data_IF_199129452625
#
_entry.id   IF_199129452625
#
_cell.length_a   1.000
_cell.length_b   1.000
_cell.length_c   1.000
_cell.angle_alpha   90.00
_cell.angle_beta   90.00
_cell.angle_gamma   90.00
#
_symmetry.space_group_name_H-M   'P 1'
#
loop_
_entity.id
_entity.type
_entity.pdbx_description
1 polymer ?
#
# COMPACT_ATOMS: atom_id res chain seq x y z
N UNK A 1 -5.34 4.42 -19.75
CA UNK A 1 -5.39 2.97 -18.28
C UNK A 1 -3.85 3.60 -17.65
N UNK A 2 -4.51 4.00 -16.53
CA UNK A 2 -3.70 4.45 -14.99
C UNK A 2 -3.38 3.66 -13.98
N UNK A 3 -2.37 3.00 -13.91
CA UNK A 3 -2.20 1.91 -12.69
C UNK A 3 -1.44 2.86 -11.49
N UNK A 4 -1.66 2.64 -10.06
CA UNK A 4 -1.28 3.44 -8.76
C UNK A 4 0.00 3.09 -8.91
N UNK A 5 0.85 3.49 -8.27
CA UNK A 5 2.27 2.77 -7.59
C UNK A 5 2.27 3.78 -6.11
N UNK A 6 2.33 2.57 -5.33
CA UNK A 6 2.34 2.98 -3.63
C UNK A 6 3.81 3.38 -3.51
N UNK A 7 3.55 4.72 -3.01
CA UNK A 7 5.34 5.23 -2.38
C UNK A 7 5.08 5.12 -0.82
N UNK A 8 6.30 4.53 -0.28
CA UNK A 8 5.95 4.34 1.05
C UNK A 8 4.92 3.39 1.78
N UNK A 9 4.95 1.77 0.96
CA UNK A 9 4.53 0.73 0.89
C UNK A 9 4.17 -0.02 2.53
N UNK A 10 5.05 0.41 3.01
CA UNK A 10 5.51 -0.28 4.78
C UNK A 10 5.18 0.72 5.85
N UNK A 11 4.48 2.12 5.15
CA UNK A 11 4.67 2.84 6.10
C UNK A 11 5.37 3.34 6.87
N UNK A 12 6.83 3.23 7.02
CA UNK A 12 7.84 3.08 7.59
C UNK A 12 8.07 2.04 8.66
N UNK A 13 7.78 1.22 8.81
CA UNK A 13 7.75 -0.21 9.63
C UNK A 13 6.09 -0.15 9.81
N UNK A 14 5.64 1.18 10.64
CA UNK A 14 4.11 1.16 11.39
C UNK A 14 3.30 0.15 11.10
N UNK A 15 3.28 -0.73 10.25
CA UNK A 15 2.19 -1.73 10.21
C UNK A 15 3.01 -3.21 10.06
N UNK A 16 4.12 -3.21 10.56
CA UNK A 16 4.68 -4.15 10.41
C UNK A 16 4.26 -4.82 12.28
N UNK A 17 4.28 -3.91 12.97
CA UNK A 17 4.11 -4.27 14.71
C UNK A 17 2.57 -5.04 14.93
N UNK A 18 1.09 -4.49 13.60
CA UNK A 18 0.05 -4.60 14.28
C UNK A 18 -0.15 -5.87 14.07
N UNK A 19 -0.81 -6.27 15.27
CA UNK A 19 -1.17 -7.39 15.52
C UNK A 19 -1.86 -8.56 14.74
N UNK A 20 -3.04 -8.22 13.99
CA UNK A 20 -3.70 -8.56 12.46
C UNK A 20 -2.95 -8.70 11.47
N UNK A 21 -2.24 -7.94 11.53
CA UNK A 21 -1.01 -8.81 10.08
C UNK A 21 -0.12 -9.46 10.71
N UNK A 22 0.24 -9.40 11.92
CA UNK A 22 1.55 -10.15 12.57
C UNK A 22 0.50 -12.03 12.65
N UNK A 23 -0.55 -12.27 12.89
CA UNK A 23 -1.48 -13.30 13.02
C UNK A 23 -1.58 -13.72 11.56
N UNK A 24 -1.80 -12.95 10.59
CA UNK A 24 -1.97 -13.74 9.21
C UNK A 24 -0.49 -14.28 8.58
N UNK A 25 0.46 -13.07 8.69
CA UNK A 25 1.89 -13.27 8.94
C UNK A 25 2.45 -14.79 9.26
N UNK A 26 2.10 -14.92 10.30
CA UNK A 26 2.02 -16.29 10.81
C UNK A 26 1.42 -17.54 10.25
N UNK A 27 0.43 -17.18 9.99
CA UNK A 27 -0.79 -18.18 9.36
C UNK A 27 -0.30 -18.92 8.00
N UNK A 28 0.43 -17.70 7.23
CA UNK A 28 1.38 -17.71 6.06
C UNK A 28 2.50 -18.02 5.81
N UNK A 29 3.52 -18.42 7.10
CA UNK A 29 4.57 -18.84 7.39
C UNK A 29 5.32 -17.64 6.22
N UNK A 30 4.90 -16.18 6.87
CA UNK A 30 5.25 -15.06 5.77
C UNK A 30 5.84 -14.50 6.97
N UNK A 31 6.44 -12.53 6.29
CA UNK A 31 6.98 -12.06 7.19
C UNK A 31 5.39 -10.91 7.10
N UNK A 32 5.56 -9.91 8.02
CA UNK A 32 4.08 -8.62 8.12
C UNK A 32 4.30 -7.74 6.96
N UNK A 33 5.82 -7.79 5.97
CA UNK A 33 6.19 -6.95 5.24
C UNK A 33 6.02 -7.82 3.67
N UNK A 34 6.14 -8.81 3.51
CA UNK A 34 5.25 -9.90 2.68
C UNK A 34 4.01 -9.94 2.51
N UNK A 35 3.14 -10.27 3.89
CA UNK A 35 1.45 -9.70 4.01
C UNK A 35 1.14 -8.61 3.10
N UNK A 36 2.09 -7.36 3.52
CA UNK A 36 1.42 -6.33 3.18
C UNK A 36 1.80 -5.78 1.68
N UNK A 37 3.00 -6.23 0.76
CA UNK A 37 3.46 -6.29 -0.38
C UNK A 37 2.67 -6.84 -0.97
N UNK A 38 1.95 -8.01 -0.83
CA UNK A 38 1.13 -9.46 -1.50
C UNK A 38 -0.52 -8.49 -1.61
N UNK A 39 -0.55 -7.88 -0.34
CA UNK A 39 -1.98 -7.58 -0.25
C UNK A 39 -2.17 -6.41 -1.21
N UNK A 40 -1.51 -5.26 -1.60
CA UNK A 40 -0.95 -4.51 -2.55
C UNK A 40 -1.32 -4.53 -4.07
N UNK A 41 -0.01 -5.90 -4.24
CA UNK A 41 -0.10 -6.64 -5.59
C UNK A 41 -1.48 -7.36 -5.84
N UNK A 42 -2.43 -7.90 -4.77
CA UNK A 42 -3.57 -8.14 -5.25
C UNK A 42 -4.57 -7.43 -5.28
N UNK A 43 -4.69 -6.17 -4.99
CA UNK A 43 -5.17 -4.99 -5.40
C UNK A 43 -4.82 -4.12 -6.80
N UNK A 44 -3.89 -4.88 -7.71
CA UNK A 44 -3.49 -4.34 -9.35
C UNK A 44 -2.25 -3.19 -8.30
N UNK A 45 -1.84 -2.73 -7.50
CA UNK A 45 -1.23 -1.78 -6.92
C UNK A 45 -0.02 -1.82 -7.01
N UNK A 46 1.40 -1.18 -7.74
CA UNK A 46 2.69 -1.14 -8.13
C UNK A 46 3.49 -0.42 -6.65
N UNK A 47 4.11 -1.85 -5.63
CA UNK A 47 4.42 -1.04 -4.36
C UNK A 47 6.37 -0.76 -5.19
N UNK A 48 6.27 -0.12 -4.22
CA UNK A 48 8.31 0.40 -4.47
C UNK A 48 9.02 0.72 -2.55
N UNK A 49 9.12 -1.01 -2.54
CA UNK A 49 9.55 -0.95 -1.19
C UNK A 49 10.86 -0.53 -1.35
N UNK A 50 11.63 0.45 0.02
CA UNK A 50 12.54 0.88 0.02
C UNK A 50 13.52 -0.25 0.76
N UNK A 51 14.60 -0.71 0.80
CA UNK A 51 15.48 -1.52 1.53
C UNK A 51 16.94 -1.67 1.86
N UNK A 52 18.13 -1.15 2.57
CA UNK A 52 19.51 -1.57 2.37
C UNK A 52 19.60 -2.40 2.46
N UNK A 53 18.91 -3.52 2.78
CA UNK A 53 19.46 -4.65 3.78
C UNK A 53 18.97 -5.88 2.78
N UNK A 54 20.43 -6.85 2.46
CA UNK A 54 20.26 -7.38 1.14
C UNK A 54 18.98 -8.21 1.61
N UNK A 55 18.72 -9.19 2.58
CA UNK A 55 17.95 -9.99 3.40
C UNK A 55 16.21 -9.68 3.49
N UNK A 56 16.10 -8.68 3.42
CA UNK A 56 15.06 -7.35 3.42
C UNK A 56 14.79 -7.55 1.62
N UNK A 57 15.79 -7.16 1.18
CA UNK A 57 14.89 -7.05 -0.28
C UNK A 57 14.68 -8.30 -0.98
N UNK A 58 15.38 -9.43 -0.42
CA UNK A 58 15.07 -11.00 -0.98
C UNK A 58 13.75 -11.40 -0.67
N UNK A 59 13.40 -10.67 0.89
CA UNK A 59 12.01 -11.15 0.93
C UNK A 59 11.01 -10.30 0.76
N UNK A 60 11.60 -8.96 0.70
CA UNK A 60 10.39 -8.19 -0.33
C UNK A 60 10.14 -8.91 -1.99
N UNK A 61 10.49 -9.22 -2.43
CA UNK A 61 10.55 -10.32 -3.64
C UNK A 61 9.70 -11.65 -3.59
N UNK A 62 9.83 -12.14 -2.81
CA UNK A 62 8.88 -13.30 -2.21
C UNK A 62 7.87 -13.80 -1.93
N UNK A 63 6.87 -12.45 -2.80
CA UNK A 63 5.62 -12.26 -2.92
C UNK A 63 4.98 -12.57 -3.54
N UNK A 64 5.05 -13.32 -4.52
CA UNK A 64 4.47 -14.43 -5.54
C UNK A 64 4.56 -15.94 -5.45
N UNK A 65 4.84 -15.90 -4.46
CA UNK A 65 4.93 -17.68 -4.38
C UNK A 65 3.62 -18.12 -3.38
N UNK A 66 2.69 -17.13 -2.49
CA UNK A 66 1.38 -17.73 -1.91
C UNK A 66 0.03 -16.66 -2.44
N UNK A 67 -0.74 -17.00 -2.07
CA UNK A 67 -1.87 -16.42 -2.10
C UNK A 67 -2.44 -16.21 -1.28
N UNK A 68 -3.47 -15.12 -0.41
CA UNK A 68 -3.83 -14.83 1.02
C UNK A 68 -5.46 -14.83 0.75
N UNK A 69 -6.13 -15.88 1.35
CA UNK A 69 -7.39 -16.33 1.25
C UNK A 69 -8.20 -14.84 1.39
N UNK A 70 -9.78 -14.77 0.73
CA UNK A 70 -10.79 -13.98 0.67
C UNK A 70 -11.15 -13.12 2.43
N UNK A 71 -10.98 -14.13 2.96
CA UNK A 71 -11.64 -13.44 4.68
C UNK A 71 -10.34 -12.69 5.01
N UNK A 72 -9.02 -13.38 4.39
CA UNK A 72 -7.65 -12.70 5.23
C UNK A 72 -7.80 -11.13 4.56
N UNK A 73 -8.02 -11.14 3.16
CA UNK A 73 -7.94 -9.93 2.67
C UNK A 73 -9.07 -9.26 3.21
N UNK A 74 -10.04 -9.29 3.23
CA UNK A 74 -11.10 -8.87 3.72
C UNK A 74 -10.83 -7.92 5.05
N UNK A 75 -9.89 -9.03 6.14
CA UNK A 75 -9.22 -8.31 7.44
C UNK A 75 -8.66 -7.29 7.12
N UNK A 76 -7.92 -7.50 6.08
CA UNK A 76 -6.61 -6.02 6.00
C UNK A 76 -7.25 -5.09 5.21
N UNK A 77 -8.72 -4.90 4.38
CA UNK A 77 -9.32 -3.99 4.01
C UNK A 77 -9.72 -3.13 5.48
N UNK A 78 -10.36 -3.93 6.69
CA UNK A 78 -10.30 -3.34 7.52
C UNK A 78 -9.97 -2.63 8.28
N UNK A 79 -8.50 -2.74 8.34
CA UNK A 79 -7.40 -1.66 8.68
C UNK A 79 -7.28 -0.92 7.97
N UNK A 80 -7.76 -0.13 6.96
CA UNK A 80 -7.88 0.87 6.21
C UNK A 80 -8.43 1.82 7.14
N UNK A 81 -7.44 3.05 7.32
CA UNK A 81 -7.86 4.14 7.70
C UNK A 81 -7.23 5.62 7.12
N UNK A 82 -7.65 6.78 7.62
CA UNK A 82 -7.22 8.03 6.56
C UNK A 82 -5.66 8.54 7.36
N UNK A 83 -4.85 7.68 7.42
CA UNK A 83 -3.85 8.14 8.34
C UNK A 83 -2.64 7.89 7.22
N UNK A 84 -1.71 8.74 7.71
CA UNK A 84 -0.71 9.04 6.29
C UNK A 84 0.54 9.23 6.75
N UNK A 85 1.75 7.66 6.66
CA UNK A 85 3.03 7.72 7.20
C UNK A 85 3.76 9.23 6.55
N UNK A 86 3.29 9.79 5.25
CA UNK A 86 4.05 11.05 4.74
C UNK A 86 2.85 12.26 4.36
N UNK A 87 2.95 12.53 5.47
CA UNK A 87 2.34 13.84 5.02
C UNK A 87 2.54 14.77 4.33
N UNK A 88 1.76 15.75 3.57
CA UNK A 88 2.37 16.14 2.54
C UNK A 88 2.84 17.72 3.48
N UNK A 89 3.64 17.67 3.24
CA UNK A 89 4.70 18.86 4.48
C UNK A 89 4.73 19.98 4.43
N UNK A 90 3.54 20.63 2.89
CA UNK A 90 3.29 21.93 2.60
C UNK A 90 1.60 22.12 2.98
N UNK A 91 1.35 22.67 4.05
CA UNK A 91 0.06 23.44 4.53
C UNK A 91 -0.45 23.31 5.65
N UNK A 92 0.24 23.58 6.62
CA UNK A 92 -0.77 23.92 8.09
C UNK A 92 -0.74 25.23 7.50
N UNK A 93 -2.26 25.47 7.06
CA UNK A 93 -3.06 26.79 5.88
C UNK A 93 -2.23 27.67 4.93
N UNK A 94 -1.74 26.88 3.53
CA UNK A 94 -2.31 26.90 2.29
C UNK A 94 -3.05 26.22 1.57
N UNK A 95 -4.36 26.59 1.00
CA UNK A 95 -4.99 25.92 0.00
C UNK A 95 -3.88 25.59 -1.03
N UNK A 96 -3.20 24.53 -1.53
CA UNK A 96 -2.98 23.97 -1.92
C UNK A 96 -4.24 23.52 -2.91
N UNK A 97 -4.37 24.34 -3.76
CA UNK A 97 -5.18 23.79 -5.25
C UNK A 97 -4.33 22.51 -5.97
N UNK A 98 -4.74 21.14 -5.34
CA UNK A 98 -4.57 20.07 -6.66
C UNK A 98 -5.65 20.37 -7.30
N UNK A 99 -5.82 19.66 -8.88
CA UNK A 99 -6.14 20.44 -9.96
C UNK A 99 -7.90 19.56 -9.71
N UNK A 100 -8.50 20.38 -9.53
CA UNK A 100 -9.75 19.99 -9.00
C UNK A 100 -10.69 19.34 -10.18
N UNK A 101 -11.23 18.21 -9.65
CA UNK A 101 -12.43 17.46 -10.69
C UNK A 101 -12.32 18.08 -12.33
N UNK A 102 -11.77 17.41 -13.16
CA UNK A 102 -12.75 17.06 -14.18
C UNK A 102 -13.41 16.54 -14.57
N UNK A 103 -15.18 16.90 -13.88
CA UNK A 103 -15.86 16.48 -14.16
C UNK A 103 -15.98 15.39 -15.65
N UNK A 104 -16.01 14.42 -15.85
CA UNK A 104 -16.44 14.36 -17.54
C UNK A 104 -18.26 14.82 -18.13
N UNK A 105 -18.54 15.63 -18.54
CA UNK A 105 -19.50 16.10 -18.73
C UNK A 105 -18.98 17.16 -20.06
N UNK A 106 -18.81 17.18 -21.17
CA UNK A 106 -19.62 16.96 -22.54
C UNK A 106 -18.10 18.05 -23.30
N UNK A 107 -18.31 18.06 -24.49
CA UNK A 107 -17.69 19.03 -25.66
C UNK A 107 -15.81 19.16 -25.63
N UNK A 108 -15.34 18.84 -26.55
CA UNK A 108 -14.55 18.77 -27.46
C UNK A 108 -13.96 19.96 -27.51
N UNK A 109 -12.27 20.06 -28.46
CA UNK A 109 -11.48 20.83 -29.18
C UNK A 109 -10.94 19.81 -29.69
N UNK A 110 -10.98 19.56 -31.47
CA UNK A 110 -9.68 19.55 -32.40
C UNK A 110 -8.93 18.13 -32.03
#
# INVERSE_FOLDING_TARGET
NILPVAYCPLAKGELLDNKMILEIANKYSKTPAQIVLRWLNHQNWIAIPKSANENRMKENMEIFDFTISPDDINSLHSLARNFRAVPCALGTNHQIDLPSKHGVNGLELI
#
